data_IF_417225680926
#
_entry.id   IF_417225680926
#
_cell.length_a   1.000
_cell.length_b   1.000
_cell.length_c   1.000
_cell.angle_alpha   90.00
_cell.angle_beta   90.00
_cell.angle_gamma   90.00
#
_symmetry.space_group_name_H-M   'P 1'
#
loop_
_entity.id
_entity.type
_entity.pdbx_description
1 polymer ?
#
# COMPACT_ATOMS: atom_id res chain seq x y z
N UNK A 1 56.09 -59.09 -23.93
CA UNK A 1 55.40 -58.61 -22.90
C UNK A 1 55.55 -57.42 -22.57
N UNK A 2 54.46 -57.12 -23.34
CA UNK A 2 54.24 -56.03 -23.54
C UNK A 2 53.18 -55.31 -22.82
N UNK A 3 53.33 -54.35 -21.70
CA UNK A 3 52.05 -54.12 -20.82
C UNK A 3 51.98 -52.72 -20.81
N UNK A 4 50.71 -52.84 -21.47
CA UNK A 4 49.74 -51.79 -21.13
C UNK A 4 50.26 -50.51 -20.32
N UNK A 5 49.83 -49.48 -21.43
CA UNK A 5 49.42 -48.01 -20.90
C UNK A 5 49.11 -47.29 -22.08
N UNK A 6 47.82 -48.02 -22.62
CA UNK A 6 47.22 -47.04 -23.18
C UNK A 6 46.42 -45.69 -22.31
N UNK A 7 47.25 -45.11 -21.33
CA UNK A 7 46.59 -43.81 -21.36
C UNK A 7 45.88 -42.78 -22.42
N UNK A 8 44.63 -43.01 -22.45
CA UNK A 8 43.83 -42.03 -23.12
C UNK A 8 43.80 -40.78 -22.53
N UNK A 9 44.55 -40.29 -22.95
CA UNK A 9 44.55 -38.62 -22.93
C UNK A 9 43.72 -37.62 -23.19
N UNK A 10 42.60 -37.18 -22.45
CA UNK A 10 41.68 -36.28 -23.26
C UNK A 10 42.02 -35.16 -23.58
N UNK A 11 41.45 -35.14 -24.99
CA UNK A 11 41.57 -33.73 -25.91
C UNK A 11 41.67 -32.70 -24.93
N UNK A 12 42.33 -31.34 -25.20
CA UNK A 12 42.79 -30.87 -24.46
C UNK A 12 41.09 -29.75 -24.66
N UNK A 13 40.63 -29.98 -25.36
CA UNK A 13 39.21 -29.21 -25.56
C UNK A 13 38.46 -29.63 -24.97
N UNK A 14 38.14 -31.24 -24.26
CA UNK A 14 37.33 -31.37 -23.17
C UNK A 14 37.24 -31.39 -22.36
N UNK A 15 38.79 -31.14 -21.85
CA UNK A 15 39.12 -30.84 -20.52
C UNK A 15 38.91 -29.64 -20.54
N UNK A 16 38.78 -28.46 -20.95
CA UNK A 16 38.12 -26.74 -21.10
C UNK A 16 36.99 -27.18 -21.22
N UNK A 17 36.30 -27.76 -21.63
CA UNK A 17 34.37 -28.22 -21.81
C UNK A 17 34.23 -28.33 -20.47
N UNK A 18 34.82 -29.89 -19.80
CA UNK A 18 34.12 -30.02 -18.47
C UNK A 18 34.59 -29.08 -17.29
N UNK A 19 35.57 -28.27 -17.21
CA UNK A 19 36.04 -26.95 -16.53
C UNK A 19 34.86 -26.08 -16.54
N UNK A 20 34.42 -25.47 -17.35
CA UNK A 20 33.75 -25.12 -18.09
C UNK A 20 32.45 -25.37 -17.40
N UNK A 21 31.78 -26.35 -17.53
CA UNK A 21 30.60 -27.04 -17.42
C UNK A 21 30.65 -26.91 -15.64
N UNK A 22 31.68 -27.81 -14.88
CA UNK A 22 32.54 -27.41 -13.41
C UNK A 22 31.98 -25.98 -12.82
N UNK A 23 32.20 -25.26 -13.23
CA UNK A 23 32.73 -24.03 -13.45
C UNK A 23 31.16 -23.26 -13.10
N UNK A 24 30.20 -23.60 -14.20
CA UNK A 24 28.76 -22.86 -14.56
C UNK A 24 27.82 -23.57 -13.33
N UNK A 25 27.55 -24.92 -13.27
CA UNK A 25 27.32 -26.03 -12.04
C UNK A 25 27.45 -25.26 -10.60
N UNK A 26 28.71 -24.47 -10.50
CA UNK A 26 29.27 -24.00 -9.13
C UNK A 26 28.32 -23.02 -8.92
N UNK A 27 28.66 -21.79 -10.29
CA UNK A 27 27.63 -20.63 -10.05
C UNK A 27 26.47 -20.43 -9.78
N UNK A 28 25.84 -21.35 -10.81
CA UNK A 28 24.35 -21.80 -10.43
C UNK A 28 23.99 -22.21 -9.22
N UNK A 29 24.87 -23.04 -8.44
CA UNK A 29 24.11 -23.68 -7.18
C UNK A 29 24.23 -22.27 -5.96
N UNK A 30 25.30 -21.37 -6.24
CA UNK A 30 25.70 -20.03 -5.17
C UNK A 30 24.70 -18.98 -5.79
N UNK A 31 24.03 -19.23 -7.03
CA UNK A 31 22.78 -17.72 -7.34
C UNK A 31 21.51 -18.89 -6.87
N UNK A 32 21.27 -20.07 -6.74
CA UNK A 32 20.26 -21.07 -6.47
C UNK A 32 20.02 -20.54 -4.45
N UNK A 33 21.24 -20.85 -4.32
CA UNK A 33 21.29 -20.24 -3.02
C UNK A 33 21.04 -19.21 -2.45
N UNK A 34 21.67 -17.69 -3.17
CA UNK A 34 21.28 -16.42 -2.54
C UNK A 34 20.17 -16.07 -3.20
N UNK A 35 19.27 -16.70 -4.06
CA UNK A 35 17.91 -16.35 -4.62
C UNK A 35 16.90 -16.67 -3.45
N UNK A 36 17.16 -18.22 -2.74
CA UNK A 36 16.62 -18.08 -1.93
C UNK A 36 16.82 -17.91 -0.46
N UNK A 37 17.81 -17.53 0.03
CA UNK A 37 18.38 -16.92 1.10
C UNK A 37 17.97 -15.49 0.83
N UNK A 38 17.86 -14.42 0.25
CA UNK A 38 17.39 -13.52 -0.28
C UNK A 38 15.63 -12.99 -0.11
N UNK A 39 15.04 -14.39 -0.64
CA UNK A 39 13.76 -14.86 -0.92
C UNK A 39 13.13 -15.18 0.87
N UNK A 40 13.76 -16.01 1.58
CA UNK A 40 13.99 -16.04 2.96
C UNK A 40 13.50 -14.82 3.94
N UNK A 41 15.04 -13.73 3.67
CA UNK A 41 15.25 -12.45 4.28
C UNK A 41 13.95 -11.88 4.17
N UNK A 42 13.24 -11.29 2.94
CA UNK A 42 12.30 -10.84 2.54
C UNK A 42 11.39 -11.01 3.22
N UNK A 43 11.29 -11.97 3.02
CA UNK A 43 9.91 -12.98 3.85
C UNK A 43 9.52 -12.59 5.12
N UNK A 44 11.07 -13.20 5.91
CA UNK A 44 10.82 -12.09 7.25
C UNK A 44 10.46 -10.87 7.67
N UNK A 45 11.61 -10.12 6.56
CA UNK A 45 11.26 -8.66 7.14
C UNK A 45 9.90 -8.14 7.38
N UNK A 46 9.12 -8.78 5.40
CA UNK A 46 8.10 -8.23 5.30
C UNK A 46 6.79 -8.69 6.41
N UNK A 47 7.29 -9.79 6.99
CA UNK A 47 6.43 -10.43 7.93
C UNK A 47 6.12 -9.74 9.28
N UNK A 48 7.77 -9.33 9.45
CA UNK A 48 7.49 -8.86 10.90
C UNK A 48 7.17 -7.34 10.65
N UNK A 49 7.64 -6.59 9.61
CA UNK A 49 7.24 -5.53 9.80
C UNK A 49 5.83 -4.51 9.57
N UNK A 50 5.43 -5.52 8.51
CA UNK A 50 3.90 -5.39 8.20
C UNK A 50 3.35 -5.26 8.89
N UNK A 51 2.90 -6.99 9.66
CA UNK A 51 2.52 -7.80 10.63
C UNK A 51 2.12 -7.16 12.00
N UNK A 52 3.26 -6.61 12.56
CA UNK A 52 3.40 -6.30 13.60
C UNK A 52 2.66 -5.00 14.39
N UNK A 53 3.72 -3.92 13.13
CA UNK A 53 3.13 -2.37 12.88
C UNK A 53 1.81 -2.21 12.47
N UNK A 54 0.81 -2.92 11.75
CA UNK A 54 -0.30 -2.47 11.10
C UNK A 54 -1.36 -2.86 11.87
N UNK A 55 -0.90 -3.42 13.10
CA UNK A 55 -2.08 -3.59 14.11
C UNK A 55 -2.00 -2.74 15.09
N UNK A 56 -0.90 -1.69 15.37
CA UNK A 56 -1.18 -0.42 16.13
C UNK A 56 -1.76 -0.01 15.69
N UNK A 57 -2.23 0.73 14.12
CA UNK A 57 -2.73 1.60 13.13
C UNK A 57 -4.05 0.71 13.14
N UNK A 58 -4.72 -0.62 13.23
CA UNK A 58 -5.57 -0.82 13.32
C UNK A 58 -6.51 0.03 14.23
N UNK A 59 -7.46 0.92 13.41
CA UNK A 59 -8.59 1.72 14.49
C UNK A 59 -9.36 0.38 14.75
N UNK A 60 -9.66 -0.05 15.87
CA UNK A 60 -10.25 -1.22 16.69
C UNK A 60 -12.02 -0.97 16.01
N UNK A 61 -12.11 -0.93 15.23
CA UNK A 61 -13.62 -1.06 14.40
C UNK A 61 -14.22 -2.50 15.84
N UNK A 62 -14.08 -2.01 17.08
CA UNK A 62 -14.77 -3.39 18.30
C UNK A 62 -16.24 -2.79 18.06
N UNK A 63 -17.29 -3.64 17.72
CA UNK A 63 -18.62 -3.46 17.98
C UNK A 63 -18.79 -2.91 19.25
N UNK A 64 -18.75 -1.40 19.61
CA UNK A 64 -19.08 -1.73 21.35
C UNK A 64 -20.80 -2.17 21.12
N UNK A 65 -20.49 -2.83 22.56
CA UNK A 65 -22.17 -4.28 22.50
C UNK A 65 -22.85 -3.50 22.47
N UNK A 66 -22.77 -1.92 22.51
CA UNK A 66 -23.85 -0.94 22.91
C UNK A 66 -23.95 -0.30 21.71
N UNK A 67 -23.48 -0.38 20.36
CA UNK A 67 -23.92 0.19 19.15
C UNK A 67 -24.02 -1.00 18.38
N UNK A 68 -25.07 -1.69 18.12
CA UNK A 68 -25.70 -2.27 17.25
C UNK A 68 -25.69 -1.63 16.10
N UNK A 69 -25.16 -2.20 14.52
CA UNK A 69 -24.94 -1.64 13.11
C UNK A 69 -26.02 -0.66 13.31
N UNK A 70 -25.87 0.97 13.02
CA UNK A 70 -27.12 1.79 13.14
C UNK A 70 -27.76 2.04 12.35
N UNK A 71 -29.05 1.63 13.36
CA UNK A 71 -30.56 1.23 12.43
C UNK A 71 -30.89 1.60 11.37
N UNK A 72 -30.60 1.34 10.08
CA UNK A 72 -30.62 1.94 8.73
C UNK A 72 -32.35 3.18 8.45
N UNK A 73 -32.16 4.45 8.52
CA UNK A 73 -32.97 5.15 8.26
C UNK A 73 -33.33 5.59 6.94
N UNK A 74 -34.52 5.57 6.83
CA UNK A 74 -34.97 5.79 5.32
C UNK A 74 -35.11 7.56 5.84
N UNK A 75 -34.93 7.83 6.65
CA UNK A 75 -35.01 9.64 6.85
C UNK A 75 -33.68 10.19 6.86
N UNK A 76 -33.87 11.45 5.90
CA UNK A 76 -32.15 12.12 6.60
C UNK A 76 -32.65 13.43 7.04
N UNK A 77 -32.11 12.68 8.49
CA UNK A 77 -31.04 14.15 9.41
C UNK A 77 -30.48 15.49 8.76
N UNK A 78 -30.59 16.49 9.39
CA UNK A 78 -30.03 17.59 8.46
C UNK A 78 -28.60 17.37 8.68
N UNK A 79 -27.71 16.94 10.11
CA UNK A 79 -26.32 16.21 10.23
C UNK A 79 -26.13 15.34 9.03
N UNK A 80 -27.11 14.34 8.74
CA UNK A 80 -26.56 13.29 7.58
C UNK A 80 -26.01 14.31 6.51
N UNK A 81 -27.37 14.92 6.00
CA UNK A 81 -27.23 16.00 4.52
C UNK A 81 -25.81 16.47 4.30
N UNK A 82 -25.50 17.38 5.97
CA UNK A 82 -24.41 17.90 5.75
C UNK A 82 -23.11 16.54 5.29
N UNK A 83 -23.18 15.81 6.43
CA UNK A 83 -22.05 14.65 6.41
C UNK A 83 -21.97 14.09 4.93
N UNK A 84 -23.05 14.15 4.30
CA UNK A 84 -22.92 13.63 2.75
C UNK A 84 -22.55 14.42 1.99
N UNK A 85 -22.48 15.84 1.87
CA UNK A 85 -22.18 16.97 1.50
C UNK A 85 -20.70 16.62 1.45
N UNK A 86 -20.11 16.86 2.66
CA UNK A 86 -19.06 16.52 3.07
C UNK A 86 -17.93 15.27 2.05
N UNK A 87 -18.67 13.86 2.62
CA UNK A 87 -17.81 13.00 1.83
C UNK A 87 -18.70 12.87 0.35
N UNK A 88 -19.37 13.42 -0.51
CA UNK A 88 -18.93 13.59 -2.06
C UNK A 88 -17.96 14.25 -1.99
N UNK A 89 -17.78 15.72 -1.59
CA UNK A 89 -16.67 16.70 -1.65
C UNK A 89 -15.41 15.67 -1.60
N UNK A 90 -14.74 14.92 -0.28
CA UNK A 90 -13.79 14.29 -0.14
C UNK A 90 -13.73 12.83 -1.35
N UNK A 91 -14.54 11.89 -1.26
CA UNK A 91 -14.67 10.93 -2.10
C UNK A 91 -15.59 10.84 -3.34
N UNK A 92 -15.80 12.20 -3.91
CA UNK A 92 -16.46 12.21 -5.39
C UNK A 92 -17.63 11.13 -5.12
N UNK A 93 -18.34 10.56 -6.35
CA UNK A 93 -18.95 9.54 -6.48
C UNK A 93 -18.87 8.04 -6.04
N UNK A 94 -17.64 7.94 -5.18
CA UNK A 94 -17.73 6.68 -4.82
C UNK A 94 -18.97 6.11 -3.60
N UNK A 95 -19.82 5.53 -4.06
CA UNK A 95 -21.17 5.78 -3.44
C UNK A 95 -21.08 4.69 -2.10
N UNK A 96 -19.97 4.06 -2.29
CA UNK A 96 -19.72 2.99 -1.08
C UNK A 96 -19.06 3.81 0.06
N UNK A 97 -17.80 4.23 -0.25
CA UNK A 97 -17.12 5.18 0.81
C UNK A 97 -17.99 6.07 1.41
N UNK A 98 -18.98 6.54 0.70
CA UNK A 98 -20.11 7.54 1.48
C UNK A 98 -20.62 6.87 2.20
N UNK A 99 -21.62 5.69 2.19
CA UNK A 99 -22.05 5.23 2.55
C UNK A 99 -21.59 4.75 3.77
N UNK A 100 -20.13 4.27 3.53
CA UNK A 100 -18.79 3.89 5.07
C UNK A 100 -19.56 4.67 6.10
N UNK A 101 -18.98 6.69 5.51
CA UNK A 101 -18.65 7.55 6.52
C UNK A 101 -20.32 7.85 7.62
N UNK A 102 -21.56 7.67 6.54
CA UNK A 102 -22.27 7.71 7.32
C UNK A 102 -23.05 6.53 8.05
N UNK A 103 -22.74 5.50 7.72
CA UNK A 103 -22.87 4.34 8.83
C UNK A 103 -24.53 3.43 8.85
N UNK A 104 -25.71 4.53 8.34
CA UNK A 104 -26.81 4.70 8.92
C UNK A 104 -27.58 4.67 7.19
N UNK A 105 -27.13 4.49 6.28
CA UNK A 105 -27.74 4.62 5.09
C UNK A 105 -26.46 4.19 3.84
N UNK A 106 -27.49 3.48 3.35
CA UNK A 106 -27.11 2.11 2.23
C UNK A 106 -26.42 3.07 0.86
N UNK A 107 -25.78 2.36 0.20
CA UNK A 107 -25.33 2.84 -0.81
C UNK A 107 -26.20 3.60 -2.30
N UNK A 108 -27.54 2.70 -1.96
CA UNK A 108 -28.58 2.95 -3.31
C UNK A 108 -29.80 4.16 -2.48
N UNK A 109 -29.80 4.32 -1.01
CA UNK A 109 -30.30 5.66 -0.51
C UNK A 109 -28.89 6.52 -0.92
N UNK A 110 -27.79 6.56 -0.89
CA UNK A 110 -26.96 7.60 -0.94
C UNK A 110 -27.06 8.15 -2.54
N UNK A 111 -27.09 7.25 -3.56
CA UNK A 111 -27.54 7.22 -5.08
C UNK A 111 -28.93 7.92 -4.93
N UNK A 112 -29.83 7.57 -4.59
CA UNK A 112 -30.92 8.21 -4.48
C UNK A 112 -30.82 9.99 -3.95
N UNK A 113 -30.34 10.43 -3.09
CA UNK A 113 -29.99 11.10 -2.35
C UNK A 113 -28.97 12.39 -3.18
N UNK A 114 -28.22 11.46 -3.97
CA UNK A 114 -27.07 12.07 -4.83
C UNK A 114 -27.89 12.69 -6.17
N UNK A 115 -29.10 11.77 -7.17
CA UNK A 115 -29.78 11.99 -8.31
C UNK A 115 -30.84 13.23 -7.64
N UNK A 116 -31.53 13.41 -6.56
CA UNK A 116 -32.07 14.83 -6.12
C UNK A 116 -31.23 15.84 -6.20
N UNK A 117 -29.87 16.23 -6.34
CA UNK A 117 -29.13 16.92 -5.57
C UNK A 117 -28.02 17.26 -6.53
N UNK A 118 -28.20 16.21 -8.06
CA UNK A 118 -27.09 16.10 -8.76
C UNK A 118 -26.66 16.97 -9.27
N UNK A 119 -26.82 18.55 -9.79
CA UNK A 119 -26.10 19.89 -10.15
C UNK A 119 -25.17 19.96 -9.25
N UNK A 120 -25.54 20.31 -8.20
CA UNK A 120 -25.36 21.03 -6.72
C UNK A 120 -24.16 20.24 -6.29
N UNK A 121 -24.07 18.94 -6.45
CA UNK A 121 -22.97 17.79 -6.15
C UNK A 121 -21.88 17.61 -7.39
N UNK A 122 -22.56 17.84 -8.11
CA UNK A 122 -21.31 17.62 -9.48
C UNK A 122 -20.65 18.56 -9.51
N UNK A 123 -21.28 20.39 -9.16
CA UNK A 123 -20.69 21.59 -9.65
C UNK A 123 -19.49 21.81 -8.13
N UNK A 124 -20.29 21.18 -6.71
CA UNK A 124 -19.21 21.16 -6.20
C UNK A 124 -18.01 20.24 -5.62
N UNK A 125 -17.89 18.92 -6.60
CA UNK A 125 -17.22 18.02 -6.46
C UNK A 125 -16.08 18.80 -7.59
N UNK A 126 -16.50 19.31 -9.04
CA UNK A 126 -15.74 19.54 -10.18
C UNK A 126 -15.15 21.17 -9.06
N UNK A 127 -15.44 22.03 -8.89
CA UNK A 127 -14.90 23.34 -7.84
C UNK A 127 -14.18 22.74 -6.86
N UNK A 128 -14.16 21.93 -6.11
CA UNK A 128 -13.03 21.38 -4.95
C UNK A 128 -12.21 20.52 -5.96
N UNK A 129 -12.35 19.79 -6.88
CA UNK A 129 -11.05 18.92 -7.27
C UNK A 129 -10.11 20.25 -8.07
N UNK A 130 -10.60 21.32 -8.44
CA UNK A 130 -10.23 22.45 -9.69
C UNK A 130 -9.22 23.44 -8.31
N UNK A 131 -9.73 23.39 -7.70
CA UNK A 131 -9.18 24.36 -6.34
C UNK A 131 -7.82 23.71 -5.43
N UNK A 132 -8.12 22.08 -5.24
CA UNK A 132 -6.71 21.02 -4.82
C UNK A 132 -5.61 21.42 -6.14
N UNK A 133 -6.22 21.38 -7.53
CA UNK A 133 -5.51 21.06 -8.93
C UNK A 133 -4.51 22.96 -8.54
N UNK A 134 -5.15 23.61 -8.60
CA UNK A 134 -4.65 25.07 -8.45
C UNK A 134 -3.54 25.09 -7.37
N UNK A 135 -3.94 24.82 -6.24
CA UNK A 135 -3.29 24.85 -4.90
C UNK A 135 -2.10 23.73 -4.83
N UNK A 136 -2.31 22.51 -5.51
CA UNK A 136 -0.91 21.96 -5.94
C UNK A 136 0.28 22.21 -6.89
N UNK A 137 -0.25 23.26 -7.80
CA UNK A 137 0.46 24.05 -8.33
C UNK A 137 1.40 25.69 -7.75
N UNK A 138 0.66 25.81 -6.65
CA UNK A 138 1.46 26.85 -5.51
C UNK A 138 2.22 26.35 -5.17
N UNK A 139 2.70 24.38 -4.48
CA UNK A 139 3.19 23.94 -3.67
C UNK A 139 4.20 23.85 -4.39
N UNK A 140 5.30 24.66 -3.60
CA UNK A 140 7.33 25.27 -4.14
C UNK A 140 7.84 23.19 -3.24
N UNK A 141 7.89 22.84 -3.86
CA UNK A 141 8.35 21.30 -3.70
C UNK A 141 10.12 21.52 -3.14
N UNK A 142 10.97 22.57 -3.56
CA UNK A 142 12.43 22.41 -3.57
C UNK A 142 12.60 23.53 -2.30
N UNK A 143 11.14 24.14 -1.94
CA UNK A 143 11.13 25.12 -0.52
C UNK A 143 11.61 23.98 0.77
N UNK A 144 12.85 23.94 0.87
CA UNK A 144 13.91 23.31 2.06
C UNK A 144 13.26 24.21 3.09
N UNK A 145 12.05 23.46 4.03
CA UNK A 145 11.82 23.87 4.95
C UNK A 145 13.05 23.81 6.31
N UNK A 146 13.60 24.88 6.59
CA UNK A 146 14.89 24.81 7.40
C UNK A 146 13.96 24.30 8.79
N UNK A 147 13.73 23.42 9.49
CA UNK A 147 13.22 23.09 10.45
C UNK A 147 14.59 23.33 11.27
N UNK A 148 14.38 25.08 11.91
CA UNK A 148 15.48 25.09 13.52
C UNK A 148 15.26 24.14 14.62
N UNK A 149 15.98 23.22 14.82
CA UNK A 149 16.02 21.89 15.04
C UNK A 149 16.55 23.03 16.72
N UNK A 150 15.69 23.04 17.63
CA UNK A 150 16.08 23.86 18.58
C UNK A 150 16.71 22.45 19.76
N UNK A 151 17.56 22.39 19.51
CA UNK A 151 18.35 21.39 20.22
C UNK A 151 18.14 21.47 22.16
N UNK A 152 17.18 21.88 22.50
CA UNK A 152 16.36 21.71 24.07
C UNK A 152 16.47 20.51 24.32
N UNK A 153 17.68 20.05 25.08
CA UNK A 153 17.48 19.04 25.59
C UNK A 153 16.79 18.96 26.86
N UNK A 154 15.81 18.23 27.07
CA UNK A 154 14.34 18.50 28.11
C UNK A 154 14.80 17.95 28.93
N UNK A 155 15.68 18.12 29.97
CA UNK A 155 15.99 17.23 31.03
C UNK A 155 14.66 16.77 31.91
N UNK A 156 14.57 15.42 32.19
CA UNK A 156 12.80 15.30 32.45
C UNK A 156 13.40 14.74 34.12
N UNK A 157 13.36 15.26 34.96
CA UNK A 157 13.59 15.12 36.42
C UNK A 157 12.68 14.23 36.56
#
# INVERSE_FOLDING_TARGET
>A
MLLLLSSDIPSLNGLWDDLIASQLEREEMLARGNCVRLEHTLRMQFEKELNENLERYRISRLPSAASGRPRRSPSWSYKEKWQALFAFQRYGKDFDAVAEVLESKTPDMVKAFYYEMREQIDDMISKTSDYYRRLAETYDFERKVEVATSNEVIDID
#
